data_IF_444259902053
#
_entry.id   IF_444259902053
#
_cell.length_a   1.000
_cell.length_b   1.000
_cell.length_c   1.000
_cell.angle_alpha   90.00
_cell.angle_beta   90.00
_cell.angle_gamma   90.00
#
_symmetry.space_group_name_H-M   'P 1'
#
loop_
_entity.id
_entity.type
_entity.pdbx_description
1 polymer ?
#
# COMPACT_ATOMS: atom_id res chain seq x y z
N UNK A 1 -11.48 7.58 46.09
CA UNK A 1 -11.95 6.35 46.65
C UNK A 1 -12.70 5.48 46.26
N UNK A 2 -13.22 4.17 45.43
CA UNK A 2 -12.17 3.21 44.16
C UNK A 2 -12.73 3.50 42.63
N UNK A 3 -11.68 3.23 41.81
CA UNK A 3 -11.76 2.46 40.69
C UNK A 3 -11.19 2.86 39.99
N UNK A 4 -9.45 3.81 40.43
CA UNK A 4 -8.33 3.34 39.44
C UNK A 4 -7.31 2.04 39.87
N UNK A 5 -7.56 1.42 39.21
CA UNK A 5 -6.58 -0.23 39.10
C UNK A 5 -7.45 -1.24 38.28
N UNK A 6 -6.84 -0.64 37.05
CA UNK A 6 -6.74 -2.58 36.06
C UNK A 6 -6.45 -1.91 34.83
N UNK A 7 -5.92 -0.53 34.53
CA UNK A 7 -4.99 -0.12 33.34
C UNK A 7 -3.38 -0.69 33.14
N UNK A 8 -3.13 -0.42 34.35
CA UNK A 8 -1.84 -0.52 34.53
C UNK A 8 -1.10 -2.19 34.70
N UNK A 9 -1.88 -3.52 33.63
CA UNK A 9 -1.18 -4.73 33.93
C UNK A 9 -1.20 -5.31 32.12
N UNK A 10 -1.44 -4.56 31.09
CA UNK A 10 -1.06 -4.93 30.17
C UNK A 10 0.34 -4.02 29.50
N UNK A 11 0.51 -2.92 29.73
CA UNK A 11 1.68 -2.53 29.79
C UNK A 11 2.97 -2.33 30.43
N UNK A 12 3.16 -3.56 30.93
CA UNK A 12 4.14 -4.53 31.48
C UNK A 12 4.69 -5.77 30.37
N UNK A 13 5.20 -5.66 29.63
CA UNK A 13 6.26 -6.82 28.86
C UNK A 13 6.30 -6.03 27.14
N UNK A 14 6.22 -5.22 26.55
CA UNK A 14 6.76 -4.56 25.23
C UNK A 14 8.41 -3.74 25.82
N UNK A 15 9.05 -4.59 26.20
CA UNK A 15 10.13 -3.97 25.90
C UNK A 15 10.55 -3.58 24.39
N UNK A 16 10.38 -2.39 24.32
CA UNK A 16 10.72 -1.03 23.01
C UNK A 16 12.28 -1.34 22.62
N UNK A 17 13.06 -2.15 23.80
CA UNK A 17 14.16 -2.55 23.22
C UNK A 17 15.04 -3.70 22.42
N UNK A 18 13.62 -4.28 22.04
CA UNK A 18 14.17 -6.25 21.49
C UNK A 18 12.74 -6.44 20.15
N UNK A 19 11.94 -6.07 20.42
CA UNK A 19 11.37 -6.02 18.89
C UNK A 19 11.89 -5.37 17.50
N UNK A 20 13.45 -6.27 16.57
CA UNK A 20 14.54 -5.92 16.74
C UNK A 20 13.95 -5.07 14.97
N UNK A 21 15.49 -3.94 15.05
CA UNK A 21 15.87 -4.10 13.29
C UNK A 21 15.56 -5.00 12.63
N UNK A 22 15.28 -6.35 13.27
CA UNK A 22 14.78 -7.61 12.46
C UNK A 22 13.57 -7.81 11.57
N UNK A 23 12.68 -7.07 11.93
CA UNK A 23 10.81 -7.16 11.78
C UNK A 23 11.01 -5.76 11.00
N UNK A 24 12.29 -4.89 10.46
CA UNK A 24 12.44 -4.15 9.44
C UNK A 24 12.65 -4.50 7.83
N UNK A 25 12.81 -6.00 7.93
CA UNK A 25 13.02 -6.17 6.49
C UNK A 25 12.25 -7.24 5.36
N UNK A 26 11.30 -7.63 6.60
CA UNK A 26 10.31 -7.92 5.58
C UNK A 26 9.39 -6.99 4.42
N UNK A 27 9.96 -6.06 3.95
CA UNK A 27 9.19 -5.48 2.86
C UNK A 27 8.44 -6.61 2.38
N UNK A 28 6.61 -6.18 3.11
CA UNK A 28 5.61 -6.83 2.66
C UNK A 28 5.79 -6.28 1.29
N UNK A 29 5.87 -7.25 -0.16
CA UNK A 29 5.68 -6.38 -1.33
C UNK A 29 4.45 -5.94 -1.36
N UNK A 30 4.33 -4.50 -1.82
CA UNK A 30 3.29 -3.98 -2.16
C UNK A 30 2.37 -5.06 -3.45
N UNK A 31 0.96 -5.00 -3.48
CA UNK A 31 0.63 -5.51 -4.55
C UNK A 31 -0.74 -5.07 -4.78
N UNK A 32 -0.35 -3.43 -4.87
CA UNK A 32 -1.38 -2.31 -5.41
C UNK A 32 -1.34 -2.22 -6.72
N UNK A 33 -0.51 -2.88 -7.50
CA UNK A 33 -0.64 -2.84 -8.85
C UNK A 33 -1.77 -3.42 -9.50
N UNK A 34 -1.90 -4.86 -9.39
CA UNK A 34 -3.50 -5.56 -9.33
C UNK A 34 -4.94 -5.15 -9.53
N UNK A 35 -5.07 -4.07 -7.92
CA UNK A 35 -5.96 -3.01 -7.86
C UNK A 35 -6.28 -1.89 -8.75
N UNK A 36 -5.11 -1.24 -9.09
CA UNK A 36 -5.18 -0.42 -10.00
C UNK A 36 -5.31 -0.61 -11.47
N UNK A 37 -4.91 -1.56 -11.67
CA UNK A 37 -5.41 -1.97 -13.52
C UNK A 37 -6.13 -2.73 -13.92
N UNK A 38 -6.13 -3.83 -12.60
CA UNK A 38 -7.59 -4.88 -12.52
C UNK A 38 -8.78 -3.94 -11.97
N UNK A 39 -9.00 -3.12 -11.88
CA UNK A 39 -10.14 -2.02 -11.40
C UNK A 39 -10.29 -1.32 -12.78
N UNK A 40 -9.33 -0.81 -13.58
CA UNK A 40 -9.75 -0.74 -14.52
C UNK A 40 -10.21 -1.35 -15.73
N UNK A 41 -10.01 -2.65 -15.85
CA UNK A 41 -10.22 -4.20 -16.73
C UNK A 41 -11.63 -3.79 -16.13
N UNK A 42 -11.89 -4.26 -14.94
CA UNK A 42 -13.20 -4.05 -14.24
C UNK A 42 -14.31 -2.91 -14.74
N UNK A 43 -13.71 -1.66 -14.81
CA UNK A 43 -14.48 -0.69 -15.55
C UNK A 43 -14.71 -0.80 -17.07
N UNK A 44 -13.45 -1.16 -17.43
CA UNK A 44 -14.12 -1.65 -19.31
C UNK A 44 -14.62 -2.77 -19.23
N UNK A 45 -15.64 -3.79 -18.44
CA UNK A 45 -15.78 -4.78 -18.39
C UNK A 45 -14.97 -6.23 -19.14
N UNK A 46 -13.95 -6.04 -19.13
CA UNK A 46 -13.14 -6.93 -20.20
C UNK A 46 -12.88 -7.98 -18.67
N UNK A 47 -13.25 -7.96 -17.45
CA UNK A 47 -13.29 -9.06 -16.52
C UNK A 47 -14.30 -8.47 -15.44
N UNK A 48 -15.06 -9.58 -15.39
CA UNK A 48 -15.69 -9.36 -14.02
C UNK A 48 -15.21 -9.28 -12.66
N UNK A 49 -16.17 -9.16 -11.61
CA UNK A 49 -16.02 -9.10 -10.42
C UNK A 49 -15.19 -10.33 -9.84
N UNK A 50 -15.97 -11.56 -10.45
CA UNK A 50 -15.40 -13.15 -10.07
C UNK A 50 -14.03 -13.41 -10.34
N UNK A 51 -13.77 -12.96 -11.79
CA UNK A 51 -12.11 -13.19 -12.40
C UNK A 51 -11.35 -12.17 -11.56
N UNK A 52 -11.55 -10.54 -11.10
CA UNK A 52 -10.74 -9.83 -10.74
C UNK A 52 -10.59 -10.78 -9.01
N UNK A 53 -11.77 -10.90 -8.29
CA UNK A 53 -10.98 -11.92 -6.99
C UNK A 53 -10.54 -13.08 -7.21
N UNK A 54 -10.32 -13.65 -8.06
CA UNK A 54 -9.77 -14.76 -8.39
C UNK A 54 -8.23 -14.58 -9.09
N UNK A 55 -7.63 -13.07 -9.45
CA UNK A 55 -6.67 -12.71 -10.26
C UNK A 55 -5.85 -12.28 -8.71
N UNK A 56 -6.67 -11.85 -8.16
CA UNK A 56 -6.28 -11.05 -7.16
C UNK A 56 -5.32 -12.12 -5.53
N UNK A 57 -6.71 -13.11 -5.67
CA UNK A 57 -6.47 -14.15 -4.62
C UNK A 57 -5.15 -15.35 -5.06
N UNK A 58 -5.30 -15.49 -6.97
CA UNK A 58 -3.78 -15.81 -7.27
C UNK A 58 -2.79 -15.42 -7.20
N UNK A 59 -2.53 -14.20 -7.24
CA UNK A 59 -1.27 -12.99 -6.92
C UNK A 59 -0.55 -13.45 -5.81
N UNK A 60 -1.80 -13.76 -4.75
CA UNK A 60 -1.17 -14.53 -2.93
C UNK A 60 -0.51 -15.72 -3.38
N UNK A 61 -0.48 -16.37 -4.30
CA UNK A 61 -0.16 -17.86 -3.96
C UNK A 61 0.91 -18.57 -4.15
N UNK A 62 2.27 -17.88 -5.17
CA UNK A 62 2.77 -18.11 -5.63
C UNK A 62 3.72 -16.99 -6.23
N UNK A 63 5.56 -16.83 -6.43
CA UNK A 63 6.22 -15.75 -6.84
C UNK A 63 5.77 -16.45 -8.60
N UNK A 64 6.15 -15.29 -9.26
CA UNK A 64 5.97 -15.34 -11.00
C UNK A 64 7.13 -16.42 -11.48
N UNK A 65 6.47 -17.21 -12.52
CA UNK A 65 7.40 -18.05 -13.45
C UNK A 65 8.24 -17.21 -14.42
N UNK A 66 9.01 -17.83 -14.35
CA UNK A 66 10.51 -16.78 -15.25
C UNK A 66 10.16 -17.09 -16.75
N UNK A 67 9.24 -18.01 -17.22
CA UNK A 67 9.25 -17.65 -18.70
C UNK A 67 8.06 -16.66 -18.89
N UNK A 68 7.11 -16.38 -17.95
CA UNK A 68 6.06 -15.81 -18.21
C UNK A 68 6.75 -14.19 -17.80
N UNK A 69 7.52 -13.99 -17.17
CA UNK A 69 8.41 -12.69 -16.92
C UNK A 69 9.03 -12.16 -18.42
N UNK A 70 9.44 -13.14 -18.77
CA UNK A 70 10.81 -13.29 -19.48
C UNK A 70 9.97 -12.44 -21.18
N UNK A 71 8.65 -13.41 -21.16
CA UNK A 71 7.29 -12.39 -22.01
C UNK A 71 7.13 -10.86 -21.60
N UNK A 72 6.75 -11.10 -20.73
CA UNK A 72 5.84 -9.73 -20.39
C UNK A 72 7.14 -8.66 -20.31
N UNK A 73 8.53 -8.85 -19.91
CA UNK A 73 9.88 -7.85 -20.20
C UNK A 73 10.21 -7.76 -21.61
N UNK A 74 9.82 -8.64 -22.64
CA UNK A 74 10.02 -8.81 -24.14
C UNK A 74 11.75 -9.34 -24.47
N UNK A 75 11.77 -9.86 -23.58
CA UNK A 75 13.07 -11.14 -23.50
C UNK A 75 12.96 -12.13 -24.21
N UNK A 76 12.07 -12.72 -24.16
CA UNK A 76 11.32 -13.99 -25.39
C UNK A 76 10.29 -13.67 -25.50
N UNK A 77 9.59 -14.14 -26.84
CA UNK A 77 8.70 -14.64 -27.13
C UNK A 77 8.08 -15.68 -26.56
N UNK A 78 6.65 -15.70 -27.13
CA UNK A 78 5.81 -16.27 -26.37
C UNK A 78 6.17 -17.83 -26.53
N UNK A 79 6.64 -17.73 -28.42
CA UNK A 79 7.21 -19.39 -28.32
C UNK A 79 8.32 -20.09 -28.45
N UNK A 80 9.42 -19.00 -27.78
CA UNK A 80 10.60 -19.14 -27.24
C UNK A 80 10.08 -19.86 -25.66
N UNK A 81 9.61 -19.30 -24.87
CA UNK A 81 9.83 -19.25 -23.74
C UNK A 81 8.48 -21.08 -23.73
N UNK A 82 8.09 -21.39 -24.54
CA UNK A 82 6.93 -22.45 -24.59
C UNK A 82 7.68 -23.23 -24.77
N UNK A 83 8.50 -23.26 -25.73
CA UNK A 83 9.77 -24.06 -26.13
C UNK A 83 10.53 -24.53 -25.01
N UNK A 84 11.41 -23.67 -24.21
CA UNK A 84 12.36 -23.53 -23.10
C UNK A 84 10.78 -24.29 -21.72
N UNK A 85 10.24 -24.14 -21.60
CA UNK A 85 9.49 -24.62 -20.87
C UNK A 85 8.94 -26.40 -21.08
N UNK A 86 8.53 -26.47 -22.29
CA UNK A 86 8.44 -28.26 -22.64
C UNK A 86 10.04 -28.55 -22.78
N UNK A 87 11.44 -28.14 -22.91
CA UNK A 87 12.79 -28.59 -22.51
C UNK A 87 12.62 -28.83 -20.90
N UNK A 88 12.53 -27.74 -20.26
CA UNK A 88 12.15 -27.85 -18.80
C UNK A 88 11.68 -29.02 -18.41
N UNK A 89 10.51 -29.54 -18.90
CA UNK A 89 9.58 -30.53 -18.29
C UNK A 89 10.77 -32.00 -18.80
N UNK A 90 10.87 -32.10 -20.18
CA UNK A 90 11.33 -33.17 -20.58
C UNK A 90 12.71 -33.22 -19.65
N UNK A 91 13.59 -32.70 -19.58
CA UNK A 91 15.21 -32.77 -18.97
C UNK A 91 15.65 -32.26 -17.46
N UNK A 92 14.18 -31.81 -16.98
CA UNK A 92 14.34 -31.69 -15.18
C UNK A 92 15.20 -30.94 -15.11
N UNK A 93 15.79 -29.57 -15.59
CA UNK A 93 16.69 -28.71 -15.35
C UNK A 93 15.59 -27.56 -15.04
N UNK A 94 16.52 -26.13 -14.56
CA UNK A 94 15.68 -25.01 -14.23
C UNK A 94 15.85 -24.04 -15.60
N UNK A 95 14.37 -23.63 -15.64
CA UNK A 95 14.24 -22.66 -17.12
C UNK A 95 15.10 -21.84 -17.56
N UNK A 96 15.81 -21.30 -16.52
CA UNK A 96 17.61 -19.84 -17.07
C UNK A 96 18.22 -20.83 -17.50
N UNK A 97 18.97 -21.81 -16.94
CA UNK A 97 19.91 -22.78 -17.46
C UNK A 97 19.42 -23.42 -18.77
N UNK A 98 18.34 -23.88 -19.11
CA UNK A 98 17.69 -24.30 -20.08
C UNK A 98 18.07 -22.80 -21.27
N UNK A 99 17.57 -21.88 -21.21
CA UNK A 99 17.05 -20.62 -21.50
C UNK A 99 18.41 -19.73 -22.26
N UNK A 100 19.47 -20.42 -21.21
CA UNK A 100 21.08 -20.05 -21.43
C UNK A 100 21.39 -20.66 -22.60
N UNK A 101 21.45 -22.39 -22.24
CA UNK A 101 21.79 -23.02 -23.15
C UNK A 101 21.31 -23.02 -24.90
N UNK A 102 20.16 -22.81 -24.68
CA UNK A 102 19.54 -22.26 -25.94
C UNK A 102 20.06 -20.92 -26.79
N UNK A 103 20.73 -20.34 -26.13
CA UNK A 103 20.99 -18.93 -26.68
C UNK A 103 20.41 -17.88 -26.52
N UNK A 104 19.32 -18.34 -25.93
CA UNK A 104 18.03 -17.17 -26.00
C UNK A 104 17.88 -15.96 -24.89
N UNK A 105 18.77 -16.66 -23.50
CA UNK A 105 18.94 -15.37 -22.23
C UNK A 105 20.07 -15.82 -22.34
N UNK A 106 20.46 -14.15 -21.57
CA UNK A 106 21.92 -14.29 -21.29
C UNK A 106 22.20 -14.18 -19.47
N UNK A 107 23.17 -14.86 -18.74
CA UNK A 107 23.04 -15.22 -17.67
C UNK A 107 22.64 -13.95 -16.55
N UNK A 108 22.81 -12.64 -16.97
CA UNK A 108 22.26 -11.64 -16.66
C UNK A 108 21.02 -10.63 -16.59
N UNK A 109 20.64 -11.59 -17.89
CA UNK A 109 18.97 -11.35 -18.07
C UNK A 109 18.32 -12.56 -17.19
N UNK A 110 18.81 -13.79 -16.73
CA UNK A 110 18.22 -14.34 -16.09
C UNK A 110 18.29 -13.92 -14.77
N UNK A 111 19.39 -13.80 -14.20
CA UNK A 111 19.57 -12.88 -12.72
C UNK A 111 18.45 -11.82 -12.77
N UNK A 112 18.23 -10.59 -14.09
CA UNK A 112 17.15 -9.91 -13.69
C UNK A 112 15.58 -10.47 -13.55
N UNK A 113 15.59 -11.50 -14.28
CA UNK A 113 14.26 -12.12 -14.18
C UNK A 113 14.02 -13.05 -12.86
N UNK A 114 14.86 -13.45 -12.19
CA UNK A 114 14.60 -13.73 -10.84
C UNK A 114 14.65 -13.15 -9.93
N UNK A 115 14.95 -11.29 -9.96
CA UNK A 115 14.55 -10.30 -8.99
C UNK A 115 13.25 -9.88 -9.07
N UNK A 116 13.01 -9.99 -10.52
CA UNK A 116 11.45 -9.75 -10.72
C UNK A 116 10.65 -11.30 -10.18
N UNK A 117 10.41 -12.07 -9.76
CA UNK A 117 9.66 -12.92 -9.70
C UNK A 117 8.59 -12.79 -8.54
N UNK A 118 8.98 -11.84 -7.63
CA UNK A 118 7.97 -10.95 -6.54
C UNK A 118 7.51 -9.72 -6.98
N UNK A 119 7.97 -9.61 -8.14
CA UNK A 119 7.30 -8.16 -8.41
C UNK A 119 5.76 -8.14 -8.60
N UNK A 120 4.77 -7.71 -8.21
CA UNK A 120 3.36 -7.17 -8.50
C UNK A 120 3.30 -7.36 -10.16
N UNK A 121 3.29 -6.33 -10.83
CA UNK A 121 3.27 -6.65 -12.23
C UNK A 121 3.28 -8.29 -12.92
N UNK A 122 5.10 -8.58 -12.60
CA UNK A 122 4.62 -10.00 -12.95
C UNK A 122 3.85 -10.90 -12.80
N UNK A 123 3.61 -10.68 -11.07
CA UNK A 123 2.22 -11.80 -10.56
C UNK A 123 1.09 -11.81 -10.91
N UNK A 124 0.26 -10.17 -11.24
CA UNK A 124 -0.60 -10.08 -11.90
C UNK A 124 -0.81 -10.49 -13.28
N UNK A 125 0.33 -10.41 -14.46
CA UNK A 125 0.35 -10.87 -15.66
C UNK A 125 0.35 -12.09 -15.82
N UNK A 126 0.66 -13.09 -14.83
CA UNK A 126 0.17 -14.55 -14.67
C UNK A 126 -0.59 -14.64 -14.11
N UNK A 127 -1.07 -14.24 -13.01
CA UNK A 127 -2.50 -14.83 -12.58
C UNK A 127 -3.64 -14.79 -13.65
N UNK A 128 -3.42 -13.47 -14.07
CA UNK A 128 -4.29 -13.04 -15.40
C UNK A 128 -3.82 -14.08 -16.65
N UNK A 129 -3.16 -14.52 -16.94
CA UNK A 129 -2.35 -15.72 -18.02
C UNK A 129 -3.22 -17.02 -18.19
N UNK A 130 -2.62 -17.40 -17.05
CA UNK A 130 -3.20 -19.00 -16.36
C UNK A 130 -4.13 -19.14 -16.06
N UNK A 131 -4.91 -17.93 -15.86
CA UNK A 131 -6.61 -18.59 -16.10
C UNK A 131 -7.21 -18.04 -17.41
N UNK A 132 -6.48 -17.74 -18.17
CA UNK A 132 -7.06 -17.83 -19.58
C UNK A 132 -7.99 -16.44 -19.68
N UNK A 133 -7.36 -15.57 -18.99
CA UNK A 133 -8.50 -14.15 -18.75
C UNK A 133 -7.74 -13.33 -20.28
N UNK A 134 -6.43 -12.92 -20.14
CA UNK A 134 -6.15 -12.47 -21.34
C UNK A 134 -4.64 -13.03 -21.52
N UNK A 135 -4.58 -12.86 -22.72
CA UNK A 135 -3.14 -12.60 -23.37
C UNK A 135 -2.15 -11.66 -22.94
N UNK A 136 -0.95 -11.88 -23.24
CA UNK A 136 0.24 -10.66 -23.09
C UNK A 136 -0.09 -9.56 -23.94
N UNK A 137 -0.17 -10.33 -25.04
CA UNK A 137 -0.36 -8.78 -25.94
C UNK A 137 -1.69 -7.98 -25.82
N UNK A 138 -3.03 -8.43 -25.48
CA UNK A 138 -4.17 -8.12 -24.95
C UNK A 138 -3.90 -6.69 -23.78
N UNK A 139 -2.76 -7.57 -22.58
CA UNK A 139 -2.15 -6.68 -21.18
C UNK A 139 -1.61 -5.56 -21.62
N UNK A 140 -0.42 -5.89 -22.45
CA UNK A 140 0.29 -4.41 -22.72
C UNK A 140 -0.71 -3.52 -23.41
N UNK A 141 -1.59 -4.10 -25.02
CA UNK A 141 -2.66 -2.74 -25.25
C UNK A 141 -3.33 -2.08 -24.37
N UNK A 142 -3.98 -2.83 -23.40
CA UNK A 142 -5.35 -2.16 -22.09
C UNK A 142 -4.57 -1.51 -21.46
N UNK A 143 -2.70 -1.76 -21.15
CA UNK A 143 -2.03 -0.89 -20.34
C UNK A 143 -1.57 0.45 -20.62
N UNK A 144 -1.78 0.53 -22.54
CA UNK A 144 -1.57 1.32 -23.19
C UNK A 144 -2.45 2.41 -23.35
N UNK A 145 -3.87 1.46 -23.39
CA UNK A 145 -5.26 2.48 -22.94
C UNK A 145 -5.43 3.19 -21.97
N UNK A 146 -4.71 1.96 -20.66
CA UNK A 146 -5.00 2.44 -19.33
C UNK A 146 -4.00 4.13 -19.32
N UNK A 147 -2.96 3.48 -19.58
CA UNK A 147 -1.74 4.69 -19.86
C UNK A 147 -2.32 6.37 -20.67
N UNK A 148 -2.93 6.52 -21.68
CA UNK A 148 -3.32 7.42 -22.46
C UNK A 148 -4.91 7.95 -21.70
N UNK A 149 -5.49 7.43 -21.55
CA UNK A 149 -6.96 7.53 -20.60
C UNK A 149 -6.99 8.36 -19.05
N UNK A 150 -5.40 8.02 -18.23
CA UNK A 150 -5.41 8.43 -17.30
C UNK A 150 -4.50 9.88 -16.96
N UNK A 151 -3.76 10.00 -18.74
CA UNK A 151 -2.88 10.49 -18.86
C UNK A 151 -1.47 10.66 -18.03
N UNK A 152 -1.04 9.16 -17.75
CA UNK A 152 0.04 8.54 -17.03
C UNK A 152 1.68 8.76 -18.23
N UNK A 153 2.30 9.18 -17.91
CA UNK A 153 3.56 8.73 -18.31
C UNK A 153 4.50 7.52 -18.64
N UNK A 154 5.03 7.12 -19.31
CA UNK A 154 5.95 5.95 -19.22
C UNK A 154 6.64 5.81 -17.93
N UNK A 155 7.35 6.48 -17.52
CA UNK A 155 7.51 6.74 -16.15
C UNK A 155 6.88 5.94 -15.14
N UNK A 156 5.33 6.93 -15.32
CA UNK A 156 4.60 6.54 -13.90
C UNK A 156 3.54 5.57 -14.11
N UNK A 157 3.76 4.65 -15.49
CA UNK A 157 3.14 3.41 -15.74
C UNK A 157 4.57 2.30 -15.25
N UNK A 158 5.40 2.59 -15.32
CA UNK A 158 6.58 2.21 -14.52
C UNK A 158 6.89 1.87 -12.73
N UNK A 159 6.58 3.19 -12.81
CA UNK A 159 6.78 3.11 -11.17
C UNK A 159 5.05 2.19 -10.54
N UNK A 160 4.29 2.09 -11.10
CA UNK A 160 3.13 1.38 -10.70
C UNK A 160 3.21 0.26 -10.91
N UNK A 161 4.15 -0.59 -12.02
CA UNK A 161 4.40 -1.50 -12.56
C UNK A 161 5.54 -2.03 -11.23
N UNK A 162 6.78 -1.33 -10.98
CA UNK A 162 7.71 -1.41 -9.88
C UNK A 162 6.94 -2.57 -8.89
N UNK A 163 6.20 -1.65 -7.76
CA UNK A 163 5.48 -1.98 -7.07
C UNK A 163 5.93 -1.36 -5.58
N UNK A 164 6.94 -0.36 -5.98
CA UNK A 164 8.03 0.61 -4.98
C UNK A 164 7.00 1.61 -4.29
N UNK A 165 6.60 1.48 -3.27
CA UNK A 165 5.79 2.61 -2.76
C UNK A 165 6.46 4.07 -2.59
N UNK A 166 7.59 4.30 -2.47
CA UNK A 166 7.98 5.90 -3.08
C UNK A 166 8.08 6.56 -4.40
N UNK A 167 8.10 5.23 -5.39
CA UNK A 167 7.28 6.02 -6.43
C UNK A 167 6.31 6.17 -7.27
N UNK A 168 5.29 5.20 -6.28
CA UNK A 168 3.64 5.42 -6.21
C UNK A 168 3.62 6.65 -5.46
N UNK A 169 3.48 6.96 -4.20
CA UNK A 169 3.20 7.63 -3.60
C UNK A 169 3.18 8.93 -4.37
N UNK A 170 3.89 9.62 -5.26
CA UNK A 170 3.85 11.32 -5.83
C UNK A 170 3.34 10.93 -6.99
N UNK A 171 2.73 9.70 -7.63
CA UNK A 171 1.59 10.18 -8.39
C UNK A 171 0.56 10.51 -7.79
N UNK A 172 -0.10 10.37 -6.79
CA UNK A 172 -0.95 10.45 -6.21
C UNK A 172 -1.56 11.42 -5.66
N UNK A 173 0.06 11.87 -4.44
CA UNK A 173 -0.20 12.74 -3.29
C UNK A 173 0.84 13.99 -3.74
N UNK A 174 0.32 15.23 -4.13
CA UNK A 174 0.62 16.74 -4.52
C UNK A 174 1.33 17.44 -2.80
N UNK A 175 2.55 16.98 -2.33
CA UNK A 175 2.67 17.12 -1.38
C UNK A 175 4.22 18.63 -1.21
N UNK A 176 3.58 19.88 -1.13
CA UNK A 176 4.45 21.19 -1.38
C UNK A 176 5.48 21.29 -0.23
N UNK A 177 5.97 20.50 0.51
CA UNK A 177 6.99 20.86 1.71
C UNK A 177 7.22 19.48 2.05
N UNK A 178 8.57 19.17 2.19
CA UNK A 178 9.61 18.14 2.42
C UNK A 178 8.98 17.62 3.58
N UNK A 179 9.07 17.97 4.57
CA UNK A 179 8.59 17.65 5.87
C UNK A 179 6.79 17.01 5.74
N UNK A 180 5.93 17.43 5.34
CA UNK A 180 4.48 17.00 4.98
C UNK A 180 5.04 15.41 4.17
N UNK A 181 5.59 15.59 2.88
CA UNK A 181 5.58 14.63 2.20
C UNK A 181 6.46 13.53 2.73
N UNK A 182 7.44 13.51 3.92
CA UNK A 182 8.18 12.78 4.68
C UNK A 182 6.97 11.98 5.78
N UNK A 183 6.09 12.76 5.96
CA UNK A 183 5.26 12.31 7.30
C UNK A 183 4.57 11.59 6.14
N UNK A 184 3.88 11.75 5.04
CA UNK A 184 2.47 11.17 4.88
C UNK A 184 3.16 9.51 4.13
N UNK A 185 4.70 9.96 3.50
CA UNK A 185 5.24 8.27 2.90
C UNK A 185 5.04 7.73 3.62
N UNK A 186 5.68 8.13 4.90
CA UNK A 186 5.80 7.08 6.50
C UNK A 186 4.42 6.46 6.86
N UNK A 187 3.42 7.38 7.14
CA UNK A 187 2.04 6.68 7.47
C UNK A 187 1.97 5.97 6.15
N UNK A 188 1.57 6.56 4.73
CA UNK A 188 1.56 5.62 3.94
C UNK A 188 2.34 3.75 3.99
N UNK A 189 3.49 4.05 4.27
CA UNK A 189 4.07 2.82 4.39
C UNK A 189 3.75 2.18 5.49
N UNK A 190 3.40 3.04 6.53
CA UNK A 190 2.84 1.58 7.82
C UNK A 190 1.62 1.58 7.71
N UNK A 191 0.89 1.94 6.68
CA UNK A 191 -0.85 1.74 6.11
C UNK A 191 -0.20 0.31 5.41
N UNK A 192 0.33 0.24 4.48
CA UNK A 192 1.06 -0.97 3.12
C UNK A 192 1.49 -2.41 4.31
N UNK A 193 2.32 -1.75 5.25
CA UNK A 193 3.30 -2.39 6.32
C UNK A 193 2.28 -3.25 7.42
N UNK A 194 1.47 -2.27 7.73
CA UNK A 194 0.83 -3.25 9.43
C UNK A 194 -0.64 -3.18 8.47
N UNK A 195 -1.38 -2.80 7.92
CA UNK A 195 -2.41 -2.69 7.51
C UNK A 195 -3.09 -3.73 6.46
N UNK A 196 -2.59 -2.82 5.28
CA UNK A 196 -3.46 -3.81 4.02
C UNK A 196 -1.84 -3.20 2.84
N UNK A 197 -1.95 -4.24 2.00
CA UNK A 197 -0.67 -4.21 0.74
C UNK A 197 -1.26 -3.97 -0.26
N UNK A 198 -2.89 -3.97 -0.27
CA UNK A 198 -3.26 -4.18 -1.47
C UNK A 198 -4.45 -2.72 -1.42
N UNK A 199 -3.66 -1.59 -0.82
CA UNK A 199 -4.40 0.15 -0.79
C UNK A 199 -4.26 0.45 -2.40
N UNK A 200 -5.31 1.38 -2.69
CA UNK A 200 -5.25 1.92 -3.48
C UNK A 200 -5.45 3.64 -3.25
N UNK A 201 -4.50 3.95 -3.52
CA UNK A 201 -4.22 6.00 -3.23
C UNK A 201 -5.17 6.57 -4.77
N UNK A 202 -5.68 7.35 -4.17
CA UNK A 202 -6.59 8.61 -5.17
C UNK A 202 -5.50 9.91 -4.92
N UNK A 203 -6.13 10.90 -5.91
CA UNK A 203 -5.58 12.14 -6.24
C UNK A 203 -5.69 12.93 -5.10
N UNK A 204 -4.84 13.34 -4.60
CA UNK A 204 -4.69 13.97 -3.04
C UNK A 204 -5.70 15.27 -3.21
N UNK A 205 -6.17 15.99 -2.26
CA UNK A 205 -6.77 17.48 -2.29
C UNK A 205 -6.39 18.26 -1.27
N UNK A 206 -6.39 19.57 -0.96
CA UNK A 206 -6.40 20.22 -0.13
C UNK A 206 -7.67 21.11 0.29
N UNK A 207 -8.05 21.14 1.62
CA UNK A 207 -8.99 21.85 1.99
C UNK A 207 -8.93 22.29 3.40
N UNK A 208 -9.38 23.64 3.75
CA UNK A 208 -9.52 24.58 5.26
C UNK A 208 -10.47 23.89 6.06
N UNK A 209 -11.40 22.93 5.79
CA UNK A 209 -12.49 22.27 6.54
C UNK A 209 -12.60 20.83 6.25
N UNK A 210 -13.22 19.74 6.73
CA UNK A 210 -13.54 18.85 5.77
C UNK A 210 -14.47 17.84 7.24
N UNK A 211 -15.36 17.23 6.83
CA UNK A 211 -16.43 16.98 7.35
C UNK A 211 -16.43 15.15 7.21
N UNK A 212 -16.88 14.31 8.67
CA UNK A 212 -16.75 13.12 8.73
C UNK A 212 -17.61 12.31 9.22
N UNK A 213 -17.65 11.30 9.83
CA UNK A 213 -18.97 10.43 9.83
C UNK A 213 -17.58 9.75 11.12
N UNK A 214 -16.68 9.74 10.99
CA UNK A 214 -16.07 8.82 12.23
C UNK A 214 -14.59 9.32 11.47
N UNK A 215 -13.58 10.10 12.84
CA UNK A 215 -12.22 10.54 13.06
C UNK A 215 -11.72 9.99 13.67
N UNK A 216 -10.77 9.34 13.68
CA UNK A 216 -9.27 8.89 14.95
C UNK A 216 -7.90 9.67 14.75
N UNK A 217 -7.60 10.81 15.38
CA UNK A 217 -6.62 11.35 15.24
C UNK A 217 -5.67 11.27 16.57
N UNK A 218 -4.36 12.54 15.69
CA UNK A 218 -3.28 12.62 17.29
C UNK A 218 -2.40 14.12 16.95
N UNK A 219 -2.31 14.72 17.69
CA UNK A 219 -1.53 15.92 18.15
C UNK A 219 -0.29 15.57 18.33
N UNK A 220 0.48 16.02 17.57
CA UNK A 220 2.29 16.29 17.84
C UNK A 220 2.86 17.43 17.94
N UNK A 221 3.35 17.90 19.02
CA UNK A 221 3.68 19.21 19.33
C UNK A 221 5.06 19.33 19.80
N UNK A 222 5.67 20.14 19.13
CA UNK A 222 7.47 20.72 19.72
C UNK A 222 7.90 21.77 18.41
N UNK A 223 9.03 21.53 17.68
CA UNK A 223 9.19 22.75 16.54
C UNK A 223 8.83 22.31 15.66
N UNK A 224 7.76 21.44 15.13
CA UNK A 224 6.33 21.55 14.27
C UNK A 224 5.43 20.91 15.05
N UNK A 225 4.20 21.69 14.52
CA UNK A 225 2.57 21.05 15.06
C UNK A 225 2.35 19.98 13.57
N UNK A 226 1.77 18.85 14.62
CA UNK A 226 0.96 17.80 13.13
C UNK A 226 -0.19 17.75 13.50
N UNK A 227 -1.44 17.37 13.23
CA UNK A 227 -2.52 17.12 13.44
C UNK A 227 -2.37 16.41 12.21
N UNK A 228 -2.71 14.54 12.79
CA UNK A 228 -2.66 13.76 11.47
C UNK A 228 -4.00 12.58 11.92
N UNK A 229 -4.86 12.07 11.38
CA UNK A 229 -5.66 11.59 11.20
C UNK A 229 -6.36 10.35 9.86
N UNK A 230 -6.90 9.31 10.59
CA UNK A 230 -8.18 8.28 9.64
C UNK A 230 -9.49 9.16 9.73
N UNK A 231 -10.06 8.96 8.89
CA UNK A 231 -11.41 9.71 8.86
C UNK A 231 -12.18 8.62 7.24
N UNK A 232 -13.42 8.33 7.66
CA UNK A 232 -14.45 7.75 7.39
C UNK A 232 -15.54 8.54 7.12
N UNK A 233 -16.33 7.83 6.38
CA UNK A 233 -18.45 8.02 6.31
C UNK A 233 -19.04 7.28 7.50
N UNK A 234 -18.52 5.36 7.72
CA UNK A 234 -19.08 5.02 8.49
C UNK A 234 -18.27 4.29 8.82
N UNK A 235 -18.51 2.53 8.82
CA UNK A 235 -17.40 1.44 9.36
C UNK A 235 -16.50 1.71 8.46
N UNK A 236 -16.57 2.07 7.67
CA UNK A 236 -14.84 1.94 6.84
C UNK A 236 -13.48 2.01 7.57
N UNK A 237 -13.04 2.85 9.16
CA UNK A 237 -12.16 2.91 9.71
C UNK A 237 -11.71 1.11 10.16
N UNK A 238 -13.07 0.37 9.92
CA UNK A 238 -12.59 -0.88 10.48
C UNK A 238 -11.59 -2.05 9.57
N UNK A 239 -11.43 -1.22 8.27
CA UNK A 239 -9.98 -1.65 7.52
C UNK A 239 -8.87 -1.64 7.89
N UNK A 240 -8.70 -0.36 9.12
CA UNK A 240 -7.65 -0.44 9.73
C UNK A 240 -7.74 -1.24 11.32
N UNK A 241 -8.73 -1.10 11.89
CA UNK A 241 -8.97 -1.61 13.24
C UNK A 241 -8.69 -3.22 12.82
N UNK A 242 -9.60 -4.03 12.48
CA UNK A 242 -9.31 -5.00 12.29
C UNK A 242 -8.03 -5.85 12.16
N UNK A 243 -7.25 -5.35 11.24
CA UNK A 243 -5.53 -6.13 10.88
C UNK A 243 -4.95 -6.09 12.05
N UNK A 244 -5.27 -4.51 12.26
CA UNK A 244 -4.06 -4.10 13.55
C UNK A 244 -4.07 -5.04 15.03
N UNK A 245 -5.52 -4.88 15.25
CA UNK A 245 -5.80 -5.37 16.61
C UNK A 245 -5.92 -7.16 16.40
N UNK A 246 -6.30 -7.38 14.71
CA UNK A 246 -6.36 -9.27 14.45
C UNK A 246 -7.29 -9.75 15.13
N UNK A 247 -8.59 -9.01 14.78
CA UNK A 247 -9.67 -9.38 16.02
C UNK A 247 -10.64 -8.26 15.23
N UNK A 248 -11.92 -9.37 14.77
CA UNK A 248 -13.44 -8.62 13.68
C UNK A 248 -14.12 -7.59 14.90
N UNK A 249 -14.22 -6.91 14.68
CA UNK A 249 -15.67 -5.80 15.09
C UNK A 249 -16.35 -5.70 14.07
N UNK A 250 -17.62 -5.98 14.40
CA UNK A 250 -19.20 -5.69 14.20
C UNK A 250 -19.33 -4.14 13.47
N UNK A 251 -18.64 -3.11 14.24
CA UNK A 251 -19.09 -1.97 13.58
C UNK A 251 -17.97 -0.89 14.13
N UNK A 252 -17.68 0.20 14.27
CA UNK A 252 -17.11 1.20 14.84
C UNK A 252 -17.83 1.71 16.35
N UNK A 253 -17.22 0.81 16.98
CA UNK A 253 -17.69 0.77 18.73
C UNK A 253 -15.88 1.20 19.22
N UNK A 254 -16.20 1.73 20.53
CA UNK A 254 -14.88 2.10 21.18
C UNK A 254 -14.05 1.31 21.16
N UNK A 255 -13.72 -0.14 21.13
CA UNK A 255 -12.65 -1.13 21.02
C UNK A 255 -11.89 -1.09 19.55
N UNK A 256 -13.06 -0.79 18.23
CA UNK A 256 -12.46 -0.69 17.08
C UNK A 256 -11.62 0.68 17.06
N UNK A 257 -12.41 1.54 17.80
CA UNK A 257 -11.57 3.02 17.57
C UNK A 257 -9.90 3.12 18.68
N UNK A 258 -9.99 2.04 19.95
CA UNK A 258 -9.01 1.84 20.24
C UNK A 258 -7.91 0.99 19.60
N UNK A 259 -7.89 0.47 18.52
CA UNK A 259 -7.12 0.07 17.67
C UNK A 259 -6.56 0.43 16.40
N UNK A 260 -7.83 1.52 16.11
CA UNK A 260 -7.17 2.81 14.77
C UNK A 260 -5.87 3.46 15.76
N UNK A 261 -6.68 4.30 17.34
CA UNK A 261 -5.79 4.97 18.15
C UNK A 261 -4.73 4.57 18.03
N UNK A 262 -4.06 3.43 18.44
CA UNK A 262 -3.22 2.93 18.77
C UNK A 262 -2.26 2.47 17.34
N UNK A 263 -2.99 2.09 16.50
CA UNK A 263 -2.42 2.34 14.77
C UNK A 263 -1.64 3.45 15.01
N UNK A 264 -2.11 4.57 14.93
CA UNK A 264 -2.02 5.60 14.69
C UNK A 264 -0.55 6.07 15.70
N UNK A 265 -1.15 6.17 17.42
CA UNK A 265 0.16 6.17 17.99
C UNK A 265 1.50 5.51 17.69
N UNK A 266 1.43 4.49 16.79
CA UNK A 266 2.93 3.55 16.68
C UNK A 266 3.14 4.36 15.60
N UNK A 267 2.38 4.48 14.44
CA UNK A 267 3.04 4.82 13.28
C UNK A 267 3.46 6.48 13.47
N UNK A 268 2.67 7.50 14.39
CA UNK A 268 3.45 9.05 14.77
C UNK A 268 4.33 8.55 15.84
N UNK A 269 4.65 7.57 16.56
CA UNK A 269 5.62 7.27 16.95
C UNK A 269 7.05 6.64 16.43
N UNK A 270 6.97 5.99 15.34
CA UNK A 270 8.09 6.07 14.09
C UNK A 270 8.22 6.82 13.83
N UNK A 271 7.54 8.00 13.47
CA UNK A 271 7.82 9.28 12.75
C UNK A 271 8.67 10.30 13.69
N UNK A 272 8.42 10.26 15.06
CA UNK A 272 8.32 11.18 16.08
C UNK A 272 10.14 10.73 16.44
N UNK A 273 10.35 9.37 16.38
CA UNK A 273 11.41 8.38 16.93
C UNK A 273 12.75 9.07 15.95
N UNK A 274 12.22 8.88 14.03
CA UNK A 274 12.74 9.46 13.09
C UNK A 274 13.19 10.92 13.10
N UNK A 275 12.41 11.78 13.59
CA UNK A 275 12.83 12.75 13.85
C UNK A 275 13.45 13.46 14.58
N UNK A 276 13.97 12.43 16.10
CA UNK A 276 14.89 12.56 16.97
C UNK A 276 15.98 12.06 16.68
N UNK A 277 16.39 11.25 15.63
CA UNK A 277 17.73 11.02 14.87
C UNK A 277 18.35 12.18 14.14
N UNK A 278 17.23 12.94 13.63
CA UNK A 278 17.65 14.83 13.64
C UNK A 278 18.10 15.70 13.69
N UNK A 279 17.64 15.54 15.38
CA UNK A 279 17.53 16.70 16.50
C UNK A 279 16.52 17.31 16.42
N UNK A 280 15.28 16.80 15.60
CA UNK A 280 14.14 17.84 15.46
C UNK A 280 13.22 17.11 16.63
N UNK A 281 12.63 17.94 17.52
CA UNK A 281 12.30 17.27 18.87
C UNK A 281 10.54 17.48 18.92
N UNK A 282 9.87 16.43 18.40
CA UNK A 282 8.52 16.75 18.95
C UNK A 282 7.66 15.55 19.79
N UNK A 283 6.78 15.83 20.72
CA UNK A 283 5.98 15.27 21.56
C UNK A 283 4.51 14.68 21.23
N UNK A 284 4.16 13.92 21.33
CA UNK A 284 2.81 13.01 20.43
C UNK A 284 1.92 13.53 22.11
N UNK A 285 0.81 13.98 21.59
CA UNK A 285 -0.66 14.24 22.43
C UNK A 285 -1.09 12.75 22.45
N UNK A 286 -1.94 12.05 23.74
CA UNK A 286 -2.65 10.73 23.31
C UNK A 286 -3.57 10.97 22.26
N UNK A 287 -3.61 9.90 21.22
CA UNK A 287 -4.92 9.73 20.13
C UNK A 287 -6.59 9.65 20.87
N UNK A 288 -7.19 10.71 20.08
CA UNK A 288 -8.17 10.41 20.01
C UNK A 288 -9.44 11.05 19.16
N UNK A 289 -10.52 10.26 19.07
CA UNK A 289 -11.95 9.94 18.07
C UNK A 289 -12.64 10.93 18.23
N UNK A 290 -13.26 11.00 17.21
CA UNK A 290 -14.94 12.08 17.11
C UNK A 290 -15.69 11.67 16.36
N UNK A 291 -17.22 11.56 16.19
CA UNK A 291 -18.15 11.56 15.36
C UNK A 291 -18.62 12.67 14.95
N UNK A 292 -19.35 12.37 13.17
CA UNK A 292 -19.92 13.08 13.03
C UNK A 292 -19.91 14.99 13.11
N UNK A 293 -18.61 14.87 12.94
CA UNK A 293 -17.79 16.93 13.51
C UNK A 293 -17.47 17.31 11.95
N UNK A 294 -17.00 18.37 12.34
CA UNK A 294 -16.68 19.32 11.41
C UNK A 294 -15.14 19.46 12.04
N UNK A 295 -14.33 19.10 10.98
CA UNK A 295 -12.47 20.22 11.30
C UNK A 295 -12.30 21.30 10.48
N UNK A 296 -11.50 22.38 11.01
CA UNK A 296 -11.32 23.36 10.59
C UNK A 296 -9.96 23.63 11.10
N UNK A 297 -9.29 24.26 10.09
CA UNK A 297 -7.71 24.34 10.21
C UNK A 297 -7.34 26.07 9.87
N UNK A 298 -6.02 26.50 10.72
CA UNK A 298 -5.66 28.00 9.91
C UNK A 298 -4.81 28.11 8.57
N UNK A 299 -4.70 26.86 7.98
CA UNK A 299 -4.18 26.62 7.25
C UNK A 299 -4.47 25.56 6.23
N UNK A 300 -4.39 24.58 6.00
CA UNK A 300 -4.92 23.57 4.78
C UNK A 300 -4.93 22.37 5.52
N UNK A 301 -5.51 21.33 5.32
CA UNK A 301 -5.29 20.13 5.26
C UNK A 301 -5.00 19.40 3.95
N UNK A 302 -4.25 18.50 3.76
CA UNK A 302 -3.39 18.19 2.63
C UNK A 302 -4.24 16.12 2.86
N UNK A 303 -5.59 15.94 2.47
CA UNK A 303 -6.57 14.84 2.14
C UNK A 303 -6.10 13.22 1.14
N UNK A 304 -5.60 12.57 1.79
CA UNK A 304 -5.27 11.18 0.72
C UNK A 304 -6.42 10.20 1.21
N UNK A 305 -6.97 10.35 -0.04
CA UNK A 305 -8.47 8.98 -0.18
C UNK A 305 -7.63 7.59 -0.05
N UNK A 306 -7.64 6.83 0.53
CA UNK A 306 -7.26 5.41 -0.06
C UNK A 306 -8.13 4.69 0.51
N UNK A 307 -8.68 3.50 -0.95
CA UNK A 307 -9.56 2.31 -0.76
C UNK A 307 -8.66 1.00 -0.70
N UNK A 308 -9.34 0.81 0.36
CA UNK A 308 -9.36 -0.68 1.25
C UNK A 308 -10.08 -1.45 1.16
N UNK A 309 -9.90 -2.80 -0.09
CA UNK A 309 -11.62 -3.43 -0.37
C UNK A 309 -12.37 -3.00 -0.84
N UNK A 310 -12.29 -1.92 -1.30
CA UNK A 310 -13.51 -1.36 -1.74
C UNK A 310 -13.98 -0.08 -0.72
N UNK A 311 -13.76 0.21 0.65
CA UNK A 311 -14.18 0.95 1.41
C UNK A 311 -13.13 1.99 1.11
N UNK A 312 -13.59 3.33 1.66
CA UNK A 312 -12.95 4.39 1.21
C UNK A 312 -12.41 4.92 2.84
N UNK A 313 -11.02 5.03 3.02
CA UNK A 313 -10.83 5.69 4.03
C UNK A 313 -10.02 6.92 3.68
N UNK A 314 -10.19 7.87 4.42
CA UNK A 314 -8.83 8.87 4.70
C UNK A 314 -8.51 9.54 5.35
N UNK A 315 -6.67 9.79 4.36
CA UNK A 315 -5.42 10.18 5.41
C UNK A 315 -5.77 12.01 5.38
N UNK A 316 -6.00 12.11 7.01
CA UNK A 316 -6.09 13.59 6.88
C UNK A 316 -4.81 14.34 7.87
N UNK A 317 -4.06 15.36 6.53
CA UNK A 317 -3.07 15.83 7.17
C UNK A 317 -3.06 17.41 7.81
N UNK A 318 -2.25 17.54 8.84
CA UNK A 318 -2.07 19.61 8.51
C UNK A 318 -0.63 19.57 9.63
N UNK A 319 0.20 20.21 8.99
CA UNK A 319 1.43 20.92 9.48
C UNK A 319 1.63 22.14 9.90
N UNK A 320 2.01 22.83 10.94
CA UNK A 320 2.16 24.31 11.39
C UNK A 320 0.96 25.06 11.09
N UNK A 321 -0.48 24.22 11.61
CA UNK A 321 -1.50 25.21 11.62
C UNK A 321 -2.43 24.44 13.09
N UNK A 322 -3.05 25.67 13.48
CA UNK A 322 -4.25 25.17 13.98
C UNK A 322 -5.24 24.30 13.75
N UNK A 323 -5.45 23.39 13.97
CA UNK A 323 -6.94 22.44 13.77
C UNK A 323 -8.18 22.77 15.02
N UNK A 324 -9.05 22.94 14.84
CA UNK A 324 -10.31 22.96 15.79
C UNK A 324 -11.24 22.17 15.05
N UNK A 325 -12.02 21.45 16.20
CA UNK A 325 -13.13 20.24 16.27
C UNK A 325 -14.28 21.06 16.70
N UNK A 326 -15.30 21.03 15.72
CA UNK A 326 -16.33 22.08 15.81
C UNK A 326 -17.57 20.54 15.60
#
# INVERSE_FOLDING_TARGET
>A
MLYIRSIGFYLKKIELSCIGVAILIDERRNDMFGQYFGRYLLEKNRISQTEFNEIIAHQKSSPAKLGVIAVAEKLLTAKQADEVNELQKQMDLRFGDVAIEKGYLLSEEVAYLLNMQGNPYSKFVQAITENNVLTIEEIEKYLEDYKKENGFTDYEIDALKSGDIDRIIPLFVEADDPFLCDYISLAIRNLVRFINNEIVLQKSYRSSEYTFGNLAYQHMEGEHQIFAGFASGDDELLHIAEPFAKEKFGSMNDDAFDSVCEFINCSNGLFTSKLSEEDIHIDMAPPLFEHNKNIKTSGEFLIIPVLMDGAKVELIVAVNSLVKIN
#
